data_IF_733764268263
#
_entry.id   IF_733764268263
#
_cell.length_a   1.000
_cell.length_b   1.000
_cell.length_c   1.000
_cell.angle_alpha   90.00
_cell.angle_beta   90.00
_cell.angle_gamma   90.00
#
_symmetry.space_group_name_H-M   'P 1'
#
loop_
_entity.id
_entity.type
_entity.pdbx_description
1 polymer ?
#
# COMPACT_ATOMS: atom_id res chain seq x y z
N UNK A 1 -14.86 -12.14 -5.93
CA UNK A 1 -14.16 -12.40 -4.64
C UNK A 1 -12.32 -11.72 -5.07
N UNK A 2 -12.71 -10.73 -4.06
CA UNK A 2 -11.29 -9.94 -3.41
C UNK A 2 -9.87 -11.07 -3.68
N UNK A 3 -9.12 -10.79 -4.46
CA UNK A 3 -7.37 -11.26 -4.31
C UNK A 3 -6.82 -11.60 -3.09
N UNK A 4 -6.21 -12.35 -2.56
CA UNK A 4 -5.47 -12.17 -1.00
C UNK A 4 -5.17 -10.73 -1.08
N UNK A 5 -4.55 -10.39 -1.86
CA UNK A 5 -3.71 -8.99 -1.58
C UNK A 5 -4.41 -7.68 -2.04
N UNK A 6 -6.19 -7.99 -2.01
CA UNK A 6 -6.69 -6.78 -2.37
C UNK A 6 -7.52 -6.56 -1.08
N UNK A 7 -7.08 -4.69 -0.54
CA UNK A 7 -7.77 -4.21 0.42
C UNK A 7 -9.23 -3.60 -0.03
N UNK A 8 -10.21 -3.39 0.38
CA UNK A 8 -11.26 -2.23 0.12
C UNK A 8 -11.02 -1.58 1.06
N UNK A 9 -11.42 -0.04 0.70
CA UNK A 9 -10.70 1.15 1.40
C UNK A 9 -12.24 1.42 2.42
N UNK A 10 -12.08 1.93 3.56
CA UNK A 10 -13.02 2.39 4.46
C UNK A 10 -13.94 3.81 3.54
N UNK A 11 -13.04 4.78 2.79
CA UNK A 11 -12.99 6.10 2.29
C UNK A 11 -12.64 5.70 1.01
N UNK A 12 -13.14 5.87 0.05
CA UNK A 12 -12.00 6.22 -1.31
C UNK A 12 -11.22 7.20 -1.50
N UNK A 13 -10.35 7.11 -2.02
CA UNK A 13 -8.95 8.07 -2.68
C UNK A 13 -9.63 8.11 -3.94
N UNK A 14 -9.80 9.88 -4.03
CA UNK A 14 -10.18 10.54 -5.00
C UNK A 14 -8.43 10.97 -5.76
N UNK A 15 -8.30 10.27 -6.65
CA UNK A 15 -7.83 10.63 -7.94
C UNK A 15 -7.64 11.65 -8.99
N UNK A 16 -7.53 13.32 -8.98
CA UNK A 16 -7.10 13.91 -10.41
C UNK A 16 -6.33 13.77 -11.06
N UNK A 17 -6.39 13.24 -11.74
CA UNK A 17 -6.30 12.98 -13.27
C UNK A 17 -6.35 14.42 -14.29
N UNK A 18 -5.31 14.49 -15.01
CA UNK A 18 -4.90 16.31 -16.03
C UNK A 18 -4.05 15.11 -17.05
N UNK A 19 -4.81 15.21 -18.12
CA UNK A 19 -4.03 14.64 -19.68
C UNK A 19 -5.05 15.69 -20.36
N UNK A 20 -4.80 15.31 -22.35
CA UNK A 20 -5.27 16.07 -23.21
C UNK A 20 -6.73 16.22 -23.50
N UNK A 21 -7.14 15.33 -22.51
CA UNK A 21 -8.83 15.11 -22.64
C UNK A 21 -9.20 16.54 -21.65
N UNK A 22 -8.34 16.67 -20.79
CA UNK A 22 -9.01 17.62 -19.56
C UNK A 22 -8.52 16.65 -18.03
N UNK A 23 -9.38 17.67 -17.30
CA UNK A 23 -9.24 17.04 -15.66
C UNK A 23 -10.39 15.97 -15.70
N UNK A 24 -10.45 14.67 -14.95
CA UNK A 24 -10.81 13.66 -14.99
C UNK A 24 -10.59 13.49 -13.48
N UNK A 25 -11.42 12.72 -12.92
CA UNK A 25 -11.44 12.08 -11.22
C UNK A 25 -11.94 10.45 -11.55
N UNK A 26 -10.69 9.73 -10.67
CA UNK A 26 -11.09 8.71 -10.24
C UNK A 26 -10.49 8.75 -9.05
N UNK A 27 -12.39 7.66 -8.58
CA UNK A 27 -12.57 7.26 -7.20
C UNK A 27 -11.64 5.52 -6.94
N UNK A 28 -10.80 5.34 -6.05
CA UNK A 28 -9.96 4.05 -5.87
C UNK A 28 -10.72 3.51 -4.35
N UNK A 29 -11.94 2.59 -4.65
CA UNK A 29 -12.27 1.62 -3.76
C UNK A 29 -11.48 0.51 -3.32
N UNK A 30 -10.66 0.44 -3.86
CA UNK A 30 -9.57 -0.73 -3.33
C UNK A 30 -8.33 -0.82 -4.19
N UNK A 31 -7.49 -1.17 -3.21
CA UNK A 31 -6.43 -1.20 -3.54
C UNK A 31 -5.68 -2.67 -3.43
N UNK A 32 -4.83 -3.04 -4.61
CA UNK A 32 -4.09 -3.91 -4.57
C UNK A 32 -2.78 -3.98 -4.37
N UNK A 33 -2.33 -4.89 -3.57
CA UNK A 33 -0.60 -5.29 -3.25
C UNK A 33 -0.48 -6.13 -4.67
N UNK A 34 1.08 -6.05 -5.15
CA UNK A 34 2.08 -6.85 -5.41
C UNK A 34 2.48 -7.74 -4.73
N UNK A 35 3.01 -8.81 -5.01
CA UNK A 35 4.21 -9.20 -3.56
C UNK A 35 4.92 -8.41 -3.92
N UNK A 36 6.13 -9.03 -2.59
CA UNK A 36 7.47 -7.81 -2.62
C UNK A 36 7.97 -7.97 -3.26
N UNK A 37 9.40 -7.89 -3.99
CA UNK A 37 10.64 -8.06 -4.79
C UNK A 37 11.48 -7.21 -3.77
N UNK A 38 13.21 -7.98 -4.00
CA UNK A 38 13.84 -7.45 -3.02
C UNK A 38 14.57 -6.11 -3.22
N UNK A 39 14.27 -5.40 -4.66
CA UNK A 39 14.70 -4.13 -4.82
C UNK A 39 13.37 -3.54 -4.18
N UNK A 40 12.05 -3.64 -4.05
CA UNK A 40 11.07 -2.86 -2.73
C UNK A 40 11.78 -2.79 -1.44
N UNK A 41 12.41 -3.61 -1.05
CA UNK A 41 13.17 -3.67 0.41
C UNK A 41 14.63 -2.47 0.55
N UNK A 42 15.32 -2.54 -0.58
CA UNK A 42 16.71 -1.72 -0.86
C UNK A 42 15.94 -0.11 -0.30
N UNK A 43 16.83 0.56 0.75
CA UNK A 43 16.94 1.50 1.33
C UNK A 43 16.06 1.51 2.50
N UNK A 44 15.52 0.59 3.20
CA UNK A 44 14.48 0.08 4.01
C UNK A 44 15.39 -0.62 5.15
N UNK A 45 15.45 -0.21 6.56
CA UNK A 45 16.07 -0.51 7.96
C UNK A 45 15.25 -2.11 7.87
N UNK A 46 16.28 -3.29 8.14
CA UNK A 46 15.61 -4.08 8.55
C UNK A 46 14.80 -4.68 9.66
N UNK A 47 15.16 -3.94 10.74
CA UNK A 47 14.56 -3.60 12.05
C UNK A 47 13.39 -2.98 12.22
N UNK A 48 13.13 -1.82 11.33
CA UNK A 48 11.58 -1.17 10.65
C UNK A 48 10.61 -2.09 9.77
N UNK A 49 11.59 -3.12 9.29
CA UNK A 49 11.08 -4.23 8.20
C UNK A 49 10.17 -5.21 9.04
N UNK A 50 11.13 -5.22 10.30
CA UNK A 50 9.87 -6.55 11.54
C UNK A 50 8.70 -5.55 12.18
N UNK A 51 9.09 -4.60 12.21
CA UNK A 51 7.92 -3.42 12.90
C UNK A 51 7.34 -3.12 12.10
N UNK A 52 7.06 -3.23 10.93
CA UNK A 52 6.83 -2.37 9.88
C UNK A 52 5.88 -0.76 10.46
N UNK A 53 7.04 0.03 10.88
CA UNK A 53 7.23 1.50 11.15
C UNK A 53 6.47 2.48 10.05
N UNK A 54 5.43 3.40 10.50
CA UNK A 54 4.63 3.59 9.56
C UNK A 54 5.16 4.29 8.33
N UNK A 55 6.48 4.94 8.42
CA UNK A 55 7.01 5.50 7.58
C UNK A 55 7.55 4.23 6.35
N UNK A 56 8.12 3.38 6.98
CA UNK A 56 8.60 1.93 6.55
C UNK A 56 7.36 1.22 5.34
N UNK A 57 5.85 1.49 6.39
CA UNK A 57 4.85 0.79 6.22
C UNK A 57 4.40 1.53 4.58
N UNK A 58 4.09 3.05 4.95
CA UNK A 58 3.68 3.73 3.65
C UNK A 58 4.63 3.39 2.29
N UNK A 59 5.85 3.43 2.78
CA UNK A 59 6.91 3.43 1.55
C UNK A 59 6.43 2.25 0.79
N UNK A 60 6.23 1.12 1.52
CA UNK A 60 6.28 -0.40 0.98
C UNK A 60 4.65 -0.25 0.15
N UNK A 61 3.50 0.42 0.73
CA UNK A 61 2.26 0.51 0.18
C UNK A 61 2.19 1.27 -1.10
N UNK A 62 3.47 2.47 -0.81
CA UNK A 62 3.38 3.07 -2.43
C UNK A 62 4.15 2.43 -3.41
N UNK A 63 5.34 1.38 -3.17
CA UNK A 63 6.13 0.59 -4.34
C UNK A 63 5.31 -0.86 -4.58
N UNK A 64 4.10 -0.74 -3.55
CA UNK A 64 3.47 -2.30 -3.59
C UNK A 64 2.16 -2.32 -4.49
N UNK A 65 1.47 -0.87 -4.21
CA UNK A 65 0.13 -0.62 -5.00
C UNK A 65 0.31 0.14 -6.36
N UNK A 66 1.44 0.96 -6.30
CA UNK A 66 1.58 2.34 -7.23
C UNK A 66 0.63 3.12 -6.99
N UNK A 67 0.70 3.57 -5.53
CA UNK A 67 -0.52 4.68 -5.27
C UNK A 67 0.92 5.78 -4.77
N UNK A 68 0.47 7.47 -5.24
CA UNK A 68 1.47 8.52 -5.08
C UNK A 68 1.50 8.60 -3.35
N UNK A 69 2.52 9.34 -2.50
CA UNK A 69 2.77 10.14 -1.51
C UNK A 69 1.33 10.20 -0.88
N UNK A 70 0.78 11.15 -1.75
CA UNK A 70 -0.13 11.85 -1.55
C UNK A 70 -1.45 10.62 -1.17
N UNK A 71 -1.85 9.86 -1.88
CA UNK A 71 -2.87 8.77 -1.88
C UNK A 71 -2.61 8.20 -0.63
N UNK A 72 -1.38 8.04 -0.74
CA UNK A 72 -0.88 7.09 0.75
C UNK A 72 -1.18 7.64 1.84
N UNK A 73 -1.02 9.26 1.47
CA UNK A 73 -1.46 9.83 3.03
C UNK A 73 -3.19 10.39 3.19
N UNK A 74 -4.23 9.86 2.32
CA UNK A 74 -5.61 10.01 2.31
C UNK A 74 -5.77 8.69 3.30
N UNK A 75 -5.29 7.23 3.46
CA UNK A 75 -5.25 6.10 4.50
C UNK A 75 -5.94 6.29 5.56
N UNK A 76 -6.75 5.88 6.07
CA UNK A 76 -7.29 6.16 7.37
C UNK A 76 -6.51 4.75 8.13
N UNK A 77 -6.18 4.71 9.31
CA UNK A 77 -6.11 3.55 10.54
C UNK A 77 -6.24 2.02 9.97
N UNK A 78 -7.08 1.42 9.60
CA UNK A 78 -8.37 0.75 9.13
C UNK A 78 -8.06 0.26 8.13
N UNK A 79 -7.64 1.25 7.19
CA UNK A 79 -6.80 0.68 5.99
C UNK A 79 -5.57 0.36 6.01
N UNK A 80 -4.85 1.15 6.52
CA UNK A 80 -3.47 0.90 6.87
C UNK A 80 -3.31 -0.53 7.78
N UNK A 81 -4.35 -0.61 8.56
CA UNK A 81 -4.16 -2.48 9.60
C UNK A 81 -4.38 -3.39 8.05
N UNK A 82 -5.25 -2.88 7.38
CA UNK A 82 -5.95 -3.87 6.20
C UNK A 82 -4.04 -4.53 5.53
N UNK A 83 -4.22 -3.08 4.95
CA UNK A 83 -2.67 -3.33 4.26
C UNK A 83 -1.27 -4.01 4.83
N UNK A 84 -1.36 -3.85 6.55
CA UNK A 84 -0.11 -4.17 6.80
C UNK A 84 -0.30 -5.75 6.81
N UNK A 85 -1.36 -6.07 7.40
CA UNK A 85 -1.96 -7.80 7.65
C UNK A 85 -1.28 -8.25 5.66
N UNK A 86 -1.59 -7.65 4.93
CA UNK A 86 -0.86 -8.49 3.80
C UNK A 86 0.29 -8.08 3.12
N UNK A 87 0.83 -7.17 3.76
CA UNK A 87 2.16 -7.24 3.63
C UNK A 87 2.74 -8.01 4.31
N UNK A 88 2.47 -8.16 6.25
CA UNK A 88 3.12 -9.08 6.35
C UNK A 88 3.05 -10.45 6.11
N UNK A 89 1.85 -11.00 5.12
CA UNK A 89 1.71 -12.17 4.77
C UNK A 89 2.60 -12.29 3.63
N UNK A 90 3.68 -11.54 3.31
CA UNK A 90 4.92 -11.53 1.79
C UNK A 90 5.87 -12.37 2.78
N UNK A 91 6.22 -11.98 4.14
CA UNK A 91 7.25 -12.64 4.72
C UNK A 91 7.55 -13.74 5.70
N UNK A 92 8.61 -14.78 5.16
CA UNK A 92 8.16 -15.87 5.86
C UNK A 92 8.55 -15.65 7.68
N UNK A 93 7.37 -16.22 8.21
CA UNK A 93 6.75 -15.88 9.40
C UNK A 93 8.62 -16.85 10.61
N UNK A 94 8.89 -15.75 11.00
CA UNK A 94 10.16 -16.76 12.06
C UNK A 94 9.60 -17.85 12.44
N UNK A 95 10.79 -18.92 12.04
CA UNK A 95 10.24 -20.37 12.58
C UNK A 95 10.52 -19.70 14.49
N UNK A 96 9.85 -20.49 15.04
CA UNK A 96 9.49 -20.42 16.68
C UNK A 96 10.85 -21.55 17.12
#
# INVERSE_FOLDING_TARGET
MLNDNTVRLQYPIVRTLTGSGGVREENIETVTLRRAKLKDLRGLNLKALETLEGDTLETLIQRLSGLSKVEVGELDLADLEGLSLVIEGFFPKPKS
#
